data_IF_104386136023
#
_entry.id   IF_104386136023
#
_cell.length_a   1.000
_cell.length_b   1.000
_cell.length_c   1.000
_cell.angle_alpha   90.00
_cell.angle_beta   90.00
_cell.angle_gamma   90.00
#
_symmetry.space_group_name_H-M   'P 1'
#
loop_
_entity.id
_entity.type
_entity.pdbx_description
1 polymer ?
#
# COMPACT_ATOMS: atom_id res chain seq x y z
N UNK A 1 14.51 19.99 -13.85
CA UNK A 1 14.80 19.12 -12.43
C UNK A 1 13.36 19.12 -11.35
N UNK A 2 12.71 19.73 -11.08
CA UNK A 2 11.66 19.96 -10.37
C UNK A 2 10.59 18.84 -10.92
N UNK A 3 10.00 18.90 -12.02
CA UNK A 3 9.66 18.20 -12.63
C UNK A 3 9.78 16.50 -12.32
N UNK A 4 10.67 15.95 -12.90
CA UNK A 4 10.96 15.20 -12.60
C UNK A 4 11.33 14.16 -11.16
N UNK A 5 11.44 15.15 -10.32
CA UNK A 5 11.47 14.77 -8.72
C UNK A 5 9.62 14.84 -8.81
N UNK A 6 9.46 15.55 -8.90
CA UNK A 6 7.36 15.23 -8.87
C UNK A 6 6.92 14.19 -9.15
N UNK A 7 7.38 14.08 -10.85
CA UNK A 7 7.09 12.63 -11.49
C UNK A 7 7.57 11.52 -10.63
N UNK A 8 8.36 11.44 -9.93
CA UNK A 8 9.42 10.05 -9.03
C UNK A 8 8.78 10.02 -7.72
N UNK A 9 8.50 11.35 -7.48
CA UNK A 9 7.87 11.15 -6.15
C UNK A 9 6.13 10.79 -6.20
N UNK A 10 5.73 11.16 -7.33
CA UNK A 10 4.33 10.69 -7.74
C UNK A 10 4.10 8.42 -7.73
N UNK A 11 5.64 8.05 -8.04
CA UNK A 11 5.15 6.85 -7.80
C UNK A 11 4.92 6.25 -6.18
N UNK A 12 5.11 7.11 -5.13
CA UNK A 12 5.43 6.59 -4.18
C UNK A 12 3.50 5.95 -4.07
N UNK A 13 3.62 4.62 -3.06
CA UNK A 13 2.55 3.51 -2.91
C UNK A 13 0.94 4.49 -2.29
N UNK A 14 0.00 4.04 -2.37
CA UNK A 14 -1.02 4.85 -1.43
C UNK A 14 -2.12 3.53 -1.81
N UNK A 15 -2.66 3.59 -0.53
CA UNK A 15 -3.75 2.75 -0.36
C UNK A 15 -4.97 2.44 -2.21
N UNK A 16 -5.51 1.45 -2.52
CA UNK A 16 -6.22 1.92 -3.53
C UNK A 16 -5.32 2.53 -4.82
N UNK A 17 -4.35 2.74 -4.63
CA UNK A 17 -3.51 3.71 -6.02
C UNK A 17 -4.33 5.18 -5.84
N UNK A 18 -4.92 5.39 -4.42
CA UNK A 18 -5.72 6.91 -5.18
C UNK A 18 -4.87 8.25 -5.27
N UNK A 19 -3.43 8.14 -4.81
CA UNK A 19 -2.39 9.05 -5.11
C UNK A 19 -3.18 10.64 -4.29
N UNK A 20 -3.61 10.58 -3.22
CA UNK A 20 -4.24 11.82 -2.10
C UNK A 20 -3.82 12.65 -2.11
N UNK A 21 -2.55 13.50 -2.54
CA UNK A 21 -2.00 14.10 -2.61
C UNK A 21 -2.16 15.27 -3.95
N UNK A 22 -1.75 16.74 -3.30
CA UNK A 22 -2.19 18.30 -4.21
C UNK A 22 -0.43 18.46 -4.23
N UNK A 23 0.17 19.22 -4.76
CA UNK A 23 1.14 19.36 -4.89
C UNK A 23 1.73 21.07 -5.23
N UNK A 24 1.55 22.33 -4.13
CA UNK A 24 1.94 23.28 -4.66
C UNK A 24 3.57 23.44 -4.94
N UNK A 25 4.17 24.41 -5.60
CA UNK A 25 6.13 24.65 -5.69
C UNK A 25 5.29 26.23 -5.88
N UNK A 26 6.43 26.48 -4.84
CA UNK A 26 6.84 27.98 -4.89
C UNK A 26 8.08 27.99 -4.50
N UNK A 27 9.10 28.59 -5.39
CA UNK A 27 10.35 28.60 -5.32
C UNK A 27 11.27 27.20 -4.93
N UNK A 28 12.06 27.60 -3.53
CA UNK A 28 12.39 25.97 -3.09
C UNK A 28 11.54 25.29 -2.34
N UNK A 29 9.97 26.36 -2.03
CA UNK A 29 9.57 25.12 -0.69
C UNK A 29 8.37 24.52 -1.61
N UNK A 30 7.92 23.41 -1.22
CA UNK A 30 6.86 22.66 -1.85
C UNK A 30 5.78 22.33 -0.95
N UNK A 31 4.86 22.62 -0.89
CA UNK A 31 3.44 21.75 0.00
C UNK A 31 2.46 20.85 -0.90
N UNK A 32 2.33 20.07 0.38
CA UNK A 32 1.75 19.12 0.07
C UNK A 32 0.44 18.77 0.65
N UNK A 33 -1.16 18.76 0.26
CA UNK A 33 -2.09 18.68 1.04
C UNK A 33 -3.11 17.59 0.51
N UNK A 34 -4.18 17.80 0.91
CA UNK A 34 -5.01 16.18 0.78
C UNK A 34 -5.77 16.80 0.02
N UNK A 35 -6.05 15.64 -1.07
CA UNK A 35 -7.04 15.92 -2.25
C UNK A 35 -8.52 15.05 -1.49
N UNK A 36 -9.45 16.05 -1.00
CA UNK A 36 -10.75 15.24 -0.32
C UNK A 36 -11.48 13.95 -1.12
N UNK A 37 -11.39 13.68 -2.47
CA UNK A 37 -12.38 13.35 -3.11
C UNK A 37 -11.36 11.77 -3.59
N UNK A 38 -10.32 11.81 -3.11
CA UNK A 38 -9.06 10.78 -3.18
C UNK A 38 -9.12 9.91 -1.57
N UNK A 39 -9.82 10.17 -0.70
CA UNK A 39 -9.93 9.62 0.63
C UNK A 39 -11.02 8.24 0.27
N UNK A 40 -10.62 7.42 1.57
CA UNK A 40 -11.25 5.84 1.76
C UNK A 40 -11.85 6.22 2.91
N UNK A 41 -13.01 6.65 3.54
CA UNK A 41 -13.56 7.00 4.81
C UNK A 41 -14.19 5.95 4.80
N UNK A 42 -14.39 4.76 4.26
CA UNK A 42 -14.74 3.32 4.98
C UNK A 42 -13.58 2.23 5.11
N UNK A 43 -12.73 2.26 4.28
CA UNK A 43 -11.40 1.44 3.87
C UNK A 43 -10.25 1.82 5.58
N UNK A 44 -10.35 3.46 5.41
CA UNK A 44 -9.09 3.74 6.63
C UNK A 44 -10.03 4.84 7.31
N UNK A 45 -10.67 5.01 7.89
CA UNK A 45 -11.35 5.81 8.75
C UNK A 45 -11.09 6.73 9.55
N UNK A 46 -10.08 5.79 9.95
CA UNK A 46 -8.47 6.60 10.78
C UNK A 46 -7.39 7.55 9.87
N UNK A 47 -7.54 7.40 8.42
CA UNK A 47 -6.75 8.00 7.92
C UNK A 47 -5.03 7.58 7.97
N UNK A 48 -4.91 6.31 8.73
CA UNK A 48 -3.53 5.81 8.64
C UNK A 48 -2.65 5.66 7.39
N UNK A 49 -3.56 4.64 6.45
CA UNK A 49 -2.92 4.29 4.98
C UNK A 49 -2.38 5.77 4.25
N UNK A 50 -3.67 6.48 4.19
CA UNK A 50 -3.47 8.24 4.07
C UNK A 50 -2.07 8.69 4.31
N UNK A 51 -1.57 8.81 5.77
CA UNK A 51 -1.01 9.15 6.65
C UNK A 51 0.41 8.36 6.17
N UNK A 52 0.48 7.41 5.97
CA UNK A 52 1.69 6.14 5.51
C UNK A 52 2.00 6.64 3.71
N UNK A 53 0.97 6.91 2.90
CA UNK A 53 1.21 7.23 1.97
C UNK A 53 1.62 8.15 1.74
N UNK A 54 1.57 9.43 2.36
CA UNK A 54 1.95 10.87 2.42
C UNK A 54 3.34 10.84 2.75
N UNK A 55 3.56 10.01 3.69
CA UNK A 55 4.59 9.71 4.13
C UNK A 55 5.75 8.96 3.27
N UNK A 56 5.29 8.03 2.54
CA UNK A 56 6.02 7.59 1.02
C UNK A 56 6.13 8.56 0.28
N UNK A 57 5.18 9.33 0.02
CA UNK A 57 5.70 10.38 -1.02
C UNK A 57 6.67 11.46 -0.70
N UNK A 58 6.20 11.73 0.60
CA UNK A 58 7.85 12.80 1.71
C UNK A 58 9.00 12.04 1.13
N UNK A 59 9.38 10.80 1.29
CA UNK A 59 10.21 10.50 1.10
C UNK A 59 10.76 9.86 -0.45
N UNK A 60 9.93 9.74 -1.24
CA UNK A 60 10.26 9.93 -2.62
C UNK A 60 11.01 10.82 -2.80
N UNK A 61 9.92 12.07 -2.86
CA UNK A 61 10.69 13.69 -3.42
C UNK A 61 11.96 13.87 -2.30
N UNK A 62 11.65 13.54 -1.27
CA UNK A 62 13.01 13.97 -0.38
C UNK A 62 14.28 13.51 -1.31
N UNK A 63 13.90 12.07 -1.76
CA UNK A 63 15.44 11.46 -2.39
C UNK A 63 15.45 11.94 -3.88
N UNK A 64 14.56 12.64 -4.51
CA UNK A 64 14.60 12.72 -6.16
C UNK A 64 14.93 14.53 -6.13
N UNK A 65 14.28 14.85 -4.94
CA UNK A 65 14.44 16.78 -5.11
C UNK A 65 15.79 16.97 -3.96
N UNK A 66 16.42 16.56 -3.49
CA UNK A 66 17.46 16.40 -2.20
C UNK A 66 16.41 17.51 -1.36
N UNK A 67 15.73 17.21 -0.83
CA UNK A 67 14.99 17.85 0.04
C UNK A 67 14.72 17.36 1.57
N UNK A 68 13.98 18.55 2.49
CA UNK A 68 13.90 18.06 3.97
C UNK A 68 12.70 18.78 3.46
N UNK A 69 12.02 17.46 5.10
CA UNK A 69 10.94 17.84 5.51
C UNK A 69 10.82 19.05 6.86
N UNK A 70 9.93 20.05 6.43
CA UNK A 70 10.25 21.19 7.71
C UNK A 70 9.16 21.34 8.34
N UNK A 71 7.58 20.51 8.27
CA UNK A 71 6.66 20.68 8.84
C UNK A 71 5.14 19.75 8.45
N UNK A 72 4.69 19.08 9.48
CA UNK A 72 3.95 18.49 9.66
C UNK A 72 2.51 19.51 10.23
N UNK A 73 1.48 20.13 9.57
CA UNK A 73 0.74 21.09 10.42
C UNK A 73 -0.78 20.26 10.35
N UNK A 74 -1.93 20.59 10.70
CA UNK A 74 -2.96 19.95 10.57
C UNK A 74 -3.51 18.48 11.33
N UNK A 75 -4.74 18.22 11.65
CA UNK A 75 -5.11 16.77 11.42
C UNK A 75 -5.75 15.83 10.59
N UNK A 76 -5.65 14.85 10.56
CA UNK A 76 -5.71 14.06 9.40
C UNK A 76 -7.40 14.55 8.85
N UNK A 77 -7.91 14.21 8.39
CA UNK A 77 -7.33 13.90 6.15
C UNK A 77 -7.17 15.98 6.13
N UNK A 78 -6.76 16.94 6.90
CA UNK A 78 -6.61 18.02 6.69
C UNK A 78 -5.11 18.47 7.01
N UNK A 79 -3.96 17.36 6.63
CA UNK A 79 -2.68 17.71 7.16
C UNK A 79 -1.92 18.29 5.81
N UNK A 80 -0.92 19.16 6.26
CA UNK A 80 -0.21 19.61 5.11
C UNK A 80 0.82 19.58 5.69
N UNK A 81 2.15 19.16 4.88
CA UNK A 81 3.06 19.04 4.59
C UNK A 81 4.11 19.78 3.83
N UNK A 82 5.16 20.79 4.66
CA UNK A 82 6.18 21.20 3.83
C UNK A 82 7.13 20.88 3.99
N UNK A 83 7.72 21.20 2.70
CA UNK A 83 9.46 20.57 2.23
C UNK A 83 10.14 21.97 1.65
N UNK A 84 11.44 21.91 2.04
CA UNK A 84 12.69 22.48 1.19
C UNK A 84 13.33 22.06 0.31
N UNK A 85 13.72 22.57 -0.49
CA UNK A 85 14.68 22.06 -1.87
C UNK A 85 16.06 22.64 -1.20
N UNK A 86 16.82 21.97 -0.13
CA UNK A 86 18.15 22.58 0.51
C UNK A 86 19.67 22.19 -0.17
N UNK A 87 19.31 21.41 -1.29
CA UNK A 87 20.29 20.73 -1.27
C UNK A 87 20.82 19.18 -0.37
N UNK A 88 20.14 19.10 0.36
CA UNK A 88 20.28 17.68 1.26
C UNK A 88 21.20 16.96 1.05
N UNK A 89 22.03 15.81 1.86
CA UNK A 89 23.05 14.97 1.82
C UNK A 89 22.48 13.71 0.42
N UNK A 90 22.84 13.25 -0.45
CA UNK A 90 22.68 13.06 -1.44
C UNK A 90 21.66 11.54 -0.80
N UNK A 91 21.12 11.14 -0.89
CA UNK A 91 20.40 9.69 -0.81
C UNK A 91 21.19 8.40 -1.01
N UNK A 92 21.04 7.22 -0.40
CA UNK A 92 21.59 6.28 -0.87
C UNK A 92 20.95 5.39 -2.31
N UNK A 93 19.90 5.90 -2.37
CA UNK A 93 18.76 5.25 -3.17
C UNK A 93 18.17 6.93 -4.50
N UNK A 94 18.44 6.31 -5.64
CA UNK A 94 18.22 7.53 -6.79
C UNK A 94 16.70 7.59 -7.36
N UNK A 95 16.50 8.14 -8.26
CA UNK A 95 14.97 8.49 -8.95
C UNK A 95 15.05 7.06 -9.95
N UNK A 96 16.39 6.58 -9.98
CA UNK A 96 15.79 5.40 -11.00
C UNK A 96 14.99 3.95 -10.14
N UNK A 97 15.77 4.45 -8.57
CA UNK A 97 15.26 3.03 -7.85
C UNK A 97 14.02 3.17 -7.19
N UNK A 98 13.63 4.79 -7.30
CA UNK A 98 12.13 4.84 -7.05
C UNK A 98 10.86 4.30 -8.50
N UNK A 99 11.58 4.83 -9.92
CA UNK A 99 10.97 4.22 -11.03
C UNK A 99 11.03 2.96 -11.11
N UNK A 100 12.10 2.22 -10.56
CA UNK A 100 12.09 0.49 -10.66
C UNK A 100 10.84 -0.01 -9.69
N UNK A 101 10.69 0.66 -8.60
CA UNK A 101 10.15 0.05 -7.30
C UNK A 101 8.52 -0.48 -7.43
N UNK A 102 8.15 -1.50 -7.31
CA UNK A 102 6.55 -1.72 -7.63
C UNK A 102 6.50 -2.78 -6.13
N UNK A 103 4.64 -2.60 -6.46
CA UNK A 103 4.43 -4.14 -5.56
C UNK A 103 3.90 -5.03 -6.83
N UNK A 104 3.99 -6.27 -6.50
CA UNK A 104 3.52 -7.36 -7.38
C UNK A 104 2.81 -8.63 -6.53
N UNK A 105 1.62 -8.67 -7.22
CA UNK A 105 0.63 -8.97 -6.11
C UNK A 105 0.87 -10.56 -7.20
N UNK A 106 1.51 -10.99 -8.14
CA UNK A 106 2.04 -12.42 -8.58
C UNK A 106 2.35 -13.29 -7.39
N UNK A 107 3.15 -14.20 -8.00
CA UNK A 107 3.46 -15.59 -7.18
C UNK A 107 5.26 -14.94 -6.57
N UNK A 108 4.87 -14.66 -5.47
CA UNK A 108 6.48 -14.90 -5.07
C UNK A 108 7.30 -15.61 -4.57
N UNK A 109 8.46 -16.39 -4.63
CA UNK A 109 9.24 -16.86 -4.17
C UNK A 109 10.10 -16.20 -3.19
N UNK A 110 10.26 -17.21 -2.07
CA UNK A 110 10.65 -16.70 -0.76
C UNK A 110 12.32 -17.09 -1.12
N UNK A 111 12.84 -15.78 -0.28
CA UNK A 111 14.48 -15.75 -0.41
C UNK A 111 14.84 -15.23 1.45
N UNK A 112 14.28 -16.06 2.28
CA UNK A 112 14.82 -15.49 3.18
C UNK A 112 15.96 -14.86 3.55
N UNK A 113 17.11 -15.43 2.96
CA UNK A 113 18.81 -15.22 3.26
C UNK A 113 18.63 -13.35 3.05
N UNK A 114 18.35 -13.22 1.52
CA UNK A 114 18.88 -12.22 1.32
C UNK A 114 17.45 -10.70 1.85
N UNK A 115 16.42 -11.39 2.28
CA UNK A 115 15.91 -10.98 3.39
C UNK A 115 16.41 -10.32 4.86
N UNK A 116 17.00 -11.40 5.51
CA UNK A 116 17.85 -10.81 6.56
C UNK A 116 19.02 -10.14 6.13
N UNK A 117 19.39 -10.36 5.11
CA UNK A 117 20.51 -9.31 4.94
C UNK A 117 20.01 -7.75 4.78
N UNK A 118 18.83 -7.49 3.92
CA UNK A 118 18.24 -6.13 3.90
C UNK A 118 17.85 -5.88 5.24
N UNK A 119 17.62 -6.41 6.15
CA UNK A 119 16.94 -6.01 7.62
C UNK A 119 17.98 -5.94 8.42
N UNK A 120 19.30 -5.78 8.28
CA UNK A 120 20.33 -5.41 8.85
C UNK A 120 20.73 -4.23 8.83
N UNK A 121 20.44 -3.25 7.98
CA UNK A 121 20.51 -2.08 8.16
C UNK A 121 19.18 -1.13 8.04
N UNK A 122 18.37 -1.69 8.65
CA UNK A 122 17.08 -1.04 9.23
C UNK A 122 17.30 -0.64 10.56
N UNK A 123 16.94 0.66 10.67
CA UNK A 123 17.17 1.16 12.22
C UNK A 123 16.21 0.33 12.57
N UNK A 124 17.00 1.27 14.78
CA UNK A 124 16.19 0.54 15.67
C UNK A 124 14.51 0.79 15.85
N UNK A 125 14.16 1.87 15.49
CA UNK A 125 12.94 2.44 15.88
C UNK A 125 12.06 1.35 14.85
N UNK A 126 12.29 0.86 13.77
CA UNK A 126 11.65 0.25 12.73
C UNK A 126 11.87 -1.26 13.17
N UNK A 127 10.35 -2.11 13.05
CA UNK A 127 10.09 -3.10 13.86
C UNK A 127 9.60 -4.13 12.41
N UNK A 128 10.35 -4.52 12.20
CA UNK A 128 9.63 -5.39 10.72
C UNK A 128 10.09 -7.09 11.61
N UNK A 129 9.08 -7.97 11.72
CA UNK A 129 9.09 -9.23 12.24
C UNK A 129 8.07 -9.96 11.16
N UNK A 130 8.43 -11.15 11.24
CA UNK A 130 8.13 -12.90 10.22
C UNK A 130 6.50 -12.79 11.04
N UNK A 131 5.55 -13.11 10.45
CA UNK A 131 4.47 -13.88 10.50
C UNK A 131 4.49 -15.07 10.14
N UNK A 132 4.00 -15.90 11.17
CA UNK A 132 4.30 -17.19 11.11
C UNK A 132 3.23 -17.74 10.19
N UNK A 133 3.62 -18.73 9.44
CA UNK A 133 2.94 -19.20 8.27
C UNK A 133 1.82 -19.82 8.63
N UNK A 134 1.36 -20.52 9.82
CA UNK A 134 0.58 -21.18 10.91
C UNK A 134 -0.34 -19.90 11.16
N UNK A 135 -0.13 -19.22 11.61
CA UNK A 135 -0.53 -17.85 12.02
C UNK A 135 -1.49 -17.12 10.87
N UNK A 136 -0.54 -17.13 9.17
CA UNK A 136 -0.87 -16.24 8.52
C UNK A 136 -2.44 -17.10 8.01
N UNK A 137 -2.05 -18.50 7.57
CA UNK A 137 -3.69 -19.12 7.64
C UNK A 137 -4.24 -19.44 8.11
N UNK A 138 -4.56 -19.21 9.62
CA UNK A 138 -5.63 -19.04 10.35
C UNK A 138 -6.14 -17.90 10.52
N UNK A 139 -5.57 -16.65 10.05
CA UNK A 139 -6.01 -15.41 9.75
C UNK A 139 -6.61 -14.83 8.62
N UNK A 140 -6.13 -15.41 7.14
CA UNK A 140 -6.21 -15.45 5.80
C UNK A 140 -7.80 -15.50 5.65
N UNK A 141 -8.58 -16.25 6.05
CA UNK A 141 -9.90 -16.27 5.80
C UNK A 141 -10.59 -15.67 6.26
N UNK A 142 -10.17 -15.03 7.01
CA UNK A 142 -10.99 -13.61 8.10
C UNK A 142 -10.62 -12.43 7.24
N UNK A 143 -9.38 -12.23 7.41
CA UNK A 143 -8.79 -11.22 6.43
C UNK A 143 -9.16 -10.58 4.63
N UNK A 144 -9.06 -11.88 4.42
CA UNK A 144 -9.42 -11.53 2.89
C UNK A 144 -11.00 -11.42 2.65
N UNK A 145 -11.64 -11.58 3.20
CA UNK A 145 -12.89 -11.33 3.43
C UNK A 145 -13.52 -9.94 4.33
N UNK A 146 -12.58 -9.25 4.80
CA UNK A 146 -12.60 -8.12 5.66
C UNK A 146 -13.37 -7.00 4.25
N UNK A 147 -12.93 -6.77 3.16
CA UNK A 147 -13.10 -6.05 2.22
C UNK A 147 -14.90 -6.28 1.72
N UNK A 148 -15.15 -7.20 2.01
CA UNK A 148 -16.95 -7.86 1.77
C UNK A 148 -17.30 -7.59 3.23
N UNK A 149 -16.58 -7.13 4.15
CA UNK A 149 -17.45 -7.40 5.43
C UNK A 149 -18.90 -6.71 5.33
N UNK A 150 -18.91 -5.57 4.76
CA UNK A 150 -19.67 -4.48 4.36
C UNK A 150 -20.50 -4.27 2.93
N UNK A 151 -21.46 -3.89 2.58
CA UNK A 151 -21.77 -3.17 1.48
C UNK A 151 -21.03 -1.32 0.88
N UNK A 152 -20.69 -1.11 2.24
CA UNK A 152 -20.37 0.19 1.83
C UNK A 152 -18.57 0.03 1.65
N UNK A 153 -18.14 -0.81 2.28
CA UNK A 153 -16.43 -1.05 2.26
C UNK A 153 -16.09 -1.85 0.90
N UNK A 154 -16.83 -2.77 0.60
CA UNK A 154 -17.43 -3.44 -0.82
C UNK A 154 -17.21 -2.71 -2.00
N UNK A 155 -17.97 -1.46 -1.53
CA UNK A 155 -18.26 -0.08 -2.96
C UNK A 155 -17.54 0.81 -3.04
N UNK A 156 -16.70 0.66 -1.80
CA UNK A 156 -15.57 2.11 -1.56
C UNK A 156 -14.11 1.25 -2.64
N UNK A 157 -14.25 -0.18 -2.06
CA UNK A 157 -12.75 -0.79 -2.81
C UNK A 157 -13.16 -0.87 -4.19
N UNK A 158 -14.56 -1.39 -4.80
CA UNK A 158 -14.77 -1.37 -6.23
C UNK A 158 -14.48 -0.20 -6.98
N UNK A 159 -15.04 0.96 -6.50
CA UNK A 159 -15.02 2.44 -7.12
C UNK A 159 -13.56 2.79 -7.51
N UNK A 160 -12.42 1.95 -7.10
CA UNK A 160 -11.26 2.16 -6.86
C UNK A 160 -10.49 0.97 -8.00
N UNK A 161 -11.23 0.47 -8.70
CA UNK A 161 -11.07 -0.99 -9.43
C UNK A 161 -11.62 -0.63 -11.19
N UNK A 162 -10.20 -0.30 -11.79
CA UNK A 162 -9.62 -0.09 -13.57
C UNK A 162 -9.93 -1.36 -13.96
N UNK A 163 -10.93 -1.99 -14.49
CA UNK A 163 -11.18 -3.27 -14.68
C UNK A 163 -10.98 -3.25 -16.47
N UNK A 164 -11.03 -2.45 -17.08
CA UNK A 164 -11.44 -2.34 -18.64
C UNK A 164 -10.65 -0.83 -18.90
N UNK A 165 -10.43 -1.18 -20.27
CA UNK A 165 -8.92 0.06 -20.64
C UNK A 165 -10.19 1.49 -21.01
N UNK A 166 -12.02 1.43 -21.03
CA UNK A 166 -12.68 1.94 -21.37
C UNK A 166 -13.37 3.22 -20.30
N UNK A 167 -12.55 2.75 -19.05
CA UNK A 167 -12.85 3.43 -17.57
C UNK A 167 -11.89 4.77 -17.97
N UNK A 168 -12.53 6.21 -17.42
CA UNK A 168 -12.17 7.33 -18.16
C UNK A 168 -10.62 6.93 -17.29
N UNK A 169 -10.74 6.89 -16.28
CA UNK A 169 -9.63 6.74 -15.19
C UNK A 169 -8.50 5.63 -15.25
N UNK A 170 -8.85 4.82 -15.84
CA UNK A 170 -7.92 3.33 -16.63
C UNK A 170 -6.24 3.84 -16.24
N UNK A 171 -5.64 5.20 -17.35
CA UNK A 171 -4.47 5.58 -17.27
C UNK A 171 -4.25 6.42 -15.87
N UNK A 172 -4.74 7.02 -14.74
CA UNK A 172 -4.30 7.69 -14.11
C UNK A 172 -4.41 7.28 -12.79
N UNK A 173 -5.42 6.43 -12.10
CA UNK A 173 -5.42 5.68 -10.57
C UNK A 173 -6.03 4.54 -10.82
N UNK A 174 -6.02 3.82 -9.22
CA UNK A 174 -6.67 2.36 -8.75
C UNK A 174 -6.09 1.82 -9.12
N UNK A 175 -6.64 0.66 -9.66
CA UNK A 175 -6.03 -0.92 -10.11
C UNK A 175 -6.88 -1.28 -11.04
N UNK A 176 -5.97 -1.50 -11.97
CA UNK A 176 -6.26 -2.42 -13.27
C UNK A 176 -6.12 -3.56 -12.75
N UNK A 177 -6.83 -4.54 -13.83
CA UNK A 177 -6.79 -6.09 -14.00
C UNK A 177 -5.37 -6.14 -13.84
N UNK A 178 -4.11 -5.98 -14.96
CA UNK A 178 -2.94 -6.13 -14.81
C UNK A 178 -2.23 -6.13 -13.55
N UNK A 179 -2.36 -4.87 -12.78
CA UNK A 179 -1.89 -5.30 -11.37
C UNK A 179 -2.44 -6.00 -10.38
N UNK A 180 -3.61 -6.36 -10.51
CA UNK A 180 -4.24 -7.03 -9.64
C UNK A 180 -4.22 -8.65 -10.24
N UNK A 181 -3.47 -9.14 -11.11
CA UNK A 181 -2.96 -10.63 -11.79
C UNK A 181 -4.35 -10.70 -12.34
N UNK A 182 -5.15 -9.94 -12.51
CA UNK A 182 -6.54 -11.07 -13.43
C UNK A 182 -6.53 -10.62 -14.72
N UNK A 183 -6.91 -11.75 -15.81
CA UNK A 183 -6.91 -12.07 -16.69
C UNK A 183 -8.00 -11.12 -17.69
N UNK A 184 -7.32 -10.32 -18.59
CA UNK A 184 -8.21 -9.60 -18.85
C UNK A 184 -9.74 -9.53 -19.37
N UNK A 185 -9.67 -11.10 -19.90
CA UNK A 185 -11.30 -11.72 -20.21
C UNK A 185 -11.92 -11.46 -18.49
N UNK A 186 -11.70 -11.91 -17.48
CA UNK A 186 -12.32 -11.70 -16.54
C UNK A 186 -12.37 -10.37 -15.79
N UNK A 187 -11.57 -9.44 -16.33
CA UNK A 187 -11.67 -8.10 -16.06
C UNK A 187 -12.67 -7.75 -16.66
N UNK A 188 -12.87 -7.66 -17.90
CA UNK A 188 -13.75 -7.20 -18.76
C UNK A 188 -15.21 -7.92 -18.27
N UNK A 189 -15.71 -9.17 -17.94
CA UNK A 189 -17.07 -9.61 -17.32
C UNK A 189 -16.92 -9.28 -15.90
N UNK A 190 -16.16 -9.24 -15.05
CA UNK A 190 -16.47 -7.95 -13.58
C UNK A 190 -16.93 -7.25 -14.05
N UNK A 191 -16.04 -6.04 -14.81
CA UNK A 191 -16.60 -4.75 -15.20
C UNK A 191 -17.56 -4.60 -15.56
N UNK A 192 -18.22 -4.99 -16.57
CA UNK A 192 -19.94 -5.04 -16.88
C UNK A 192 -20.50 -5.77 -15.98
N UNK A 193 -20.34 -6.80 -14.92
CA UNK A 193 -21.01 -7.18 -14.03
C UNK A 193 -21.39 -6.11 -13.10
N UNK A 194 -20.29 -5.71 -12.45
CA UNK A 194 -20.28 -4.57 -11.43
C UNK A 194 -21.25 -3.46 -11.98
N UNK A 195 -21.22 -2.75 -12.80
CA UNK A 195 -21.56 -2.15 -13.63
C UNK A 195 -23.08 -2.05 -14.03
N UNK A 196 -23.90 -3.01 -13.63
CA UNK A 196 -25.02 -4.12 -14.26
C UNK A 196 -25.91 -3.79 -12.91
N UNK A 197 -27.34 -3.45 -13.00
CA UNK A 197 -28.24 -3.54 -11.46
C UNK A 197 -28.29 -5.07 -10.90
N UNK A 198 -27.88 -6.64 -11.99
CA UNK A 198 -27.98 -7.39 -10.74
C UNK A 198 -26.40 -7.27 -10.47
N UNK A 199 -25.46 -7.03 -10.73
CA UNK A 199 -24.06 -6.72 -10.04
C UNK A 199 -24.10 -5.70 -8.90
N UNK A 200 -24.69 -4.36 -8.90
CA UNK A 200 -24.71 -3.45 -8.03
C UNK A 200 -25.97 -4.79 -6.46
N UNK A 201 -26.68 -5.30 -6.82
CA UNK A 201 -27.61 -6.27 -5.53
C UNK A 201 -26.56 -7.14 -5.13
N UNK A 202 -25.93 -7.99 -5.98
CA UNK A 202 -25.24 -8.62 -5.36
C UNK A 202 -24.52 -7.83 -4.41
N UNK A 203 -23.22 -6.76 -4.79
CA UNK A 203 -23.02 -5.56 -3.49
C UNK A 203 -23.52 -5.45 -2.76
N UNK A 204 -24.93 -4.92 -2.66
CA UNK A 204 -25.63 -5.00 -1.32
C UNK A 204 -25.97 -6.03 -0.27
N UNK A 205 -26.20 -7.22 -1.37
CA UNK A 205 -26.14 -8.55 -0.20
C UNK A 205 -25.15 -9.37 -0.14
N UNK A 206 -23.85 -9.01 -0.39
CA UNK A 206 -22.48 -9.41 -0.17
C UNK A 206 -21.91 -10.04 1.59
N UNK A 207 -22.69 -9.06 2.76
CA UNK A 207 -22.31 -9.62 3.96
C UNK A 207 -22.91 -10.54 4.05
N UNK A 208 -24.10 -11.17 3.23
CA UNK A 208 -24.79 -12.54 3.93
C UNK A 208 -24.06 -13.58 3.55
N UNK A 209 -23.10 -13.65 2.67
CA UNK A 209 -22.28 -14.48 1.88
C UNK A 209 -20.89 -15.02 2.61
N UNK A 210 -20.90 -13.91 4.11
CA UNK A 210 -19.77 -13.88 4.61
C UNK A 210 -18.96 -15.23 5.20
N UNK A 211 -19.99 -15.38 6.21
CA UNK A 211 -19.78 -16.67 6.93
C UNK A 211 -20.02 -18.02 5.45
N UNK A 212 -20.88 -18.55 4.83
CA UNK A 212 -20.13 -19.60 3.47
C UNK A 212 -19.06 -19.28 3.66
N UNK A 213 -18.93 -17.90 2.70
CA UNK A 213 -17.05 -17.83 2.19
C UNK A 213 -16.05 -18.09 2.88
N UNK A 214 -15.96 -17.57 4.36
CA UNK A 214 -15.22 -17.88 5.45
C UNK A 214 -15.16 -19.64 4.99
N UNK A 215 -15.99 -20.17 5.46
CA UNK A 215 -15.91 -21.70 5.50
C UNK A 215 -15.32 -22.33 4.25
N UNK A 216 -15.63 -21.49 3.05
CA UNK A 216 -15.03 -21.56 1.71
C UNK A 216 -13.56 -22.40 1.35
N UNK A 217 -13.21 -20.77 1.84
CA UNK A 217 -12.00 -20.18 2.53
C UNK A 217 -10.40 -21.00 2.66
N UNK A 218 -11.38 -21.54 3.84
CA UNK A 218 -10.68 -22.83 4.69
C UNK A 218 -10.55 -23.82 3.89
N UNK A 219 -11.12 -24.34 2.72
CA UNK A 219 -10.84 -25.82 2.05
C UNK A 219 -9.56 -25.50 0.97
N UNK A 220 -9.04 -24.11 0.76
CA UNK A 220 -8.13 -23.54 -0.54
C UNK A 220 -6.88 -24.38 0.17
N UNK A 221 -6.32 -25.01 -1.00
CA UNK A 221 -4.78 -25.89 -0.41
C UNK A 221 -3.77 -25.01 -0.18
N UNK A 222 -3.03 -24.42 1.02
CA UNK A 222 -2.27 -23.59 0.70
C UNK A 222 -0.90 -23.90 -0.07
N UNK A 223 -0.58 -23.47 -1.03
CA UNK A 223 0.66 -23.55 -2.02
C UNK A 223 1.66 -24.00 -0.90
N UNK A 224 2.88 -25.05 -1.20
CA UNK A 224 4.24 -25.42 -1.27
C UNK A 224 4.79 -24.94 -1.09
N UNK A 225 4.95 -23.18 -1.29
CA UNK A 225 5.86 -22.09 -1.50
C UNK A 225 5.44 -21.12 -0.99
N UNK A 226 5.03 -20.67 -0.05
CA UNK A 226 4.76 -19.81 0.87
C UNK A 226 5.91 -18.39 0.30
N UNK A 227 5.64 -16.93 -0.01
CA UNK A 227 6.56 -15.98 0.20
C UNK A 227 6.55 -15.97 2.12
N UNK A 228 7.84 -15.06 2.47
CA UNK A 228 8.03 -14.35 3.76
C UNK A 228 6.49 -13.63 3.95
N UNK A 229 6.17 -13.94 5.16
CA UNK A 229 5.22 -12.52 5.43
C UNK A 229 5.62 -11.78 6.46
N UNK A 230 5.38 -10.78 6.58
CA UNK A 230 6.19 -9.78 7.23
C UNK A 230 4.92 -8.19 8.07
N UNK A 231 4.94 -8.35 9.48
CA UNK A 231 4.52 -6.96 9.73
C UNK A 231 5.99 -6.07 9.68
N UNK A 232 5.16 -4.30 9.66
CA UNK A 232 6.20 -3.11 9.55
C UNK A 232 5.21 -2.67 10.51
N UNK A 233 6.02 -2.24 11.89
CA UNK A 233 5.68 -1.40 12.63
C UNK A 233 7.07 0.20 13.26
N UNK A 234 6.77 0.62 14.44
CA UNK A 234 8.15 1.42 14.45
C UNK A 234 7.50 1.33 16.29
N UNK A 235 8.87 1.77 16.76
CA UNK A 235 8.80 1.75 18.09
C UNK A 235 9.65 3.41 18.64
N UNK A 236 8.92 3.57 19.29
CA UNK A 236 7.77 3.78 19.69
C UNK A 236 6.74 3.70 18.77
N UNK A 237 5.12 3.29 18.71
CA UNK A 237 4.17 2.96 17.39
C UNK A 237 3.63 4.74 17.28
N UNK A 238 3.09 5.05 16.09
CA UNK A 238 3.20 6.34 15.89
C UNK A 238 1.79 7.01 16.52
N UNK A 239 2.05 7.80 17.16
CA UNK A 239 0.83 8.43 18.27
C UNK A 239 0.05 9.52 17.09
N UNK A 240 0.75 10.26 16.74
CA UNK A 240 0.41 11.77 15.93
C UNK A 240 0.68 11.65 14.33
N UNK A 241 0.22 12.30 13.79
CA UNK A 241 0.05 12.29 11.98
C UNK A 241 1.77 12.55 11.86
N UNK A 242 2.13 13.15 12.50
CA UNK A 242 3.96 13.66 12.00
C UNK A 242 4.58 12.43 12.23
N UNK A 243 4.90 11.06 13.21
CA UNK A 243 4.87 9.79 13.44
C UNK A 243 4.20 8.79 12.74
N UNK A 244 3.18 8.97 11.62
CA UNK A 244 2.94 8.07 10.70
C UNK A 244 2.88 8.64 9.16
N UNK A 245 3.70 9.88 9.76
CA UNK A 245 4.46 10.63 8.20
C UNK A 245 5.87 9.99 8.03
N UNK A 246 6.41 9.64 9.32
CA UNK A 246 7.82 9.28 9.67
C UNK A 246 7.72 7.74 9.28
N UNK A 247 6.33 6.91 9.92
CA UNK A 247 6.37 5.65 9.59
C UNK A 247 6.64 5.22 7.97
N UNK A 248 5.94 6.17 7.23
CA UNK A 248 5.51 6.30 5.90
C UNK A 248 6.98 6.05 5.17
N UNK A 249 7.58 7.20 5.63
CA UNK A 249 9.24 7.35 5.42
C UNK A 249 10.11 6.14 5.24
N UNK A 250 9.93 5.40 6.41
CA UNK A 250 10.70 4.18 6.94
C UNK A 250 10.27 3.09 5.96
N UNK A 251 9.05 3.12 5.86
CA UNK A 251 8.34 2.30 5.07
C UNK A 251 8.99 2.09 3.76
N UNK A 252 8.83 3.63 2.93
CA UNK A 252 9.44 3.95 1.77
C UNK A 252 11.06 3.14 1.47
N UNK A 253 11.64 3.30 2.00
CA UNK A 253 13.21 3.11 2.45
C UNK A 253 13.24 1.61 2.30
N UNK A 254 12.45 1.28 3.17
CA UNK A 254 12.83 -0.27 3.45
C UNK A 254 12.08 -0.64 2.31
N UNK A 255 11.10 -0.52 1.45
CA UNK A 255 10.55 -1.51 0.41
C UNK A 255 11.21 -0.69 -1.29
N UNK A 256 12.29 0.22 -1.03
CA UNK A 256 13.64 0.77 -1.57
C UNK A 256 14.87 -0.35 -1.89
N UNK A 257 14.86 -0.52 -0.38
CA UNK A 257 15.73 -1.16 0.08
C UNK A 257 15.89 -3.05 -0.68
N UNK A 258 14.37 -3.78 -0.16
CA UNK A 258 14.62 -4.82 -1.18
C UNK A 258 14.25 -4.82 -2.26
N UNK A 259 13.48 -3.90 -3.16
CA UNK A 259 13.25 -3.47 -4.72
C UNK A 259 14.88 -3.90 -4.85
N UNK A 260 16.00 -3.25 -4.56
CA UNK A 260 17.22 -2.77 -4.78
C UNK A 260 18.02 -4.25 -4.36
N UNK A 261 17.29 -5.00 -3.59
CA UNK A 261 18.20 -6.02 -3.63
C UNK A 261 17.29 -7.69 -4.35
N UNK A 262 16.54 -6.95 -5.04
CA UNK A 262 15.60 -7.94 -6.04
C UNK A 262 14.21 -8.77 -5.63
N UNK A 263 14.28 -8.36 -4.33
CA UNK A 263 13.08 -8.05 -3.54
C UNK A 263 12.03 -7.48 -3.81
N UNK A 264 10.30 -7.96 -3.98
CA UNK A 264 9.71 -7.27 -4.35
C UNK A 264 8.16 -7.66 -2.98
N UNK A 265 7.53 -6.75 -2.83
CA UNK A 265 6.48 -6.96 -2.02
C UNK A 265 5.11 -7.14 -2.05
N UNK A 266 4.48 -7.35 -1.97
CA UNK A 266 2.77 -7.99 -2.07
C UNK A 266 2.04 -6.80 -0.96
N UNK A 267 1.15 -6.19 -1.17
CA UNK A 267 0.65 -5.58 0.47
C UNK A 267 -0.72 -6.40 0.45
N UNK A 268 -0.85 -6.86 1.40
CA UNK A 268 -2.12 -7.62 2.69
C UNK A 268 -2.47 -6.62 3.34
N UNK A 269 -2.79 -5.13 3.16
CA UNK A 269 -3.47 -4.81 4.45
C UNK A 269 -4.39 -4.86 5.23
N UNK A 270 -5.77 -5.81 4.33
CA UNK A 270 -6.60 -6.65 4.90
C UNK A 270 -5.77 -7.41 6.36
N UNK A 271 -5.10 -8.05 6.88
CA UNK A 271 -4.91 -8.18 7.66
C UNK A 271 -4.47 -7.55 8.53
N UNK A 272 -4.28 -5.94 8.58
CA UNK A 272 -4.12 -4.98 9.39
C UNK A 272 -5.46 -4.33 10.17
N UNK A 273 -6.03 -4.25 9.05
CA UNK A 273 -7.64 -3.21 8.93
C UNK A 273 -8.56 -4.53 9.82
N UNK A 274 -8.95 -5.80 9.39
CA UNK A 274 -9.52 -6.20 10.44
C UNK A 274 -8.92 -6.63 11.14
N UNK A 275 -9.86 -5.85 13.09
CA UNK A 275 -9.80 -5.79 14.08
C UNK A 275 -8.94 -7.08 14.89
N UNK A 276 -9.57 -8.26 14.59
CA UNK A 276 -9.12 -9.87 15.27
C UNK A 276 -7.57 -10.28 14.81
N UNK A 277 -7.20 -9.87 13.01
CA UNK A 277 -6.25 -10.22 12.54
C UNK A 277 -4.98 -9.22 13.35
N UNK A 278 -5.72 -7.63 13.38
CA UNK A 278 -4.41 -6.99 13.42
C UNK A 278 -4.11 -7.05 15.13
N UNK A 279 -5.10 -7.63 16.08
CA UNK A 279 -4.63 -7.85 17.52
C UNK A 279 -3.89 -8.67 17.80
N UNK A 280 -3.75 -9.76 16.99
CA UNK A 280 -2.70 -11.23 16.79
C UNK A 280 -1.62 -10.62 15.71
N UNK A 281 -1.80 -9.92 14.82
CA UNK A 281 -0.47 -9.14 14.57
C UNK A 281 0.26 -8.29 15.34
N UNK A 282 -0.49 -7.58 15.78
CA UNK A 282 0.04 -6.43 17.54
C UNK A 282 1.20 -7.39 18.13
N UNK A 283 0.72 -8.65 18.81
CA UNK A 283 1.31 -9.77 19.34
C UNK A 283 2.72 -9.66 19.15
N UNK A 284 2.24 -10.48 17.54
CA UNK A 284 3.47 -10.83 16.96
C UNK A 284 4.87 -9.90 17.40
N UNK A 285 4.54 -8.07 16.75
CA UNK A 285 5.36 -7.14 16.41
C UNK A 285 5.42 -6.49 17.31
N UNK A 286 4.62 -6.95 18.69
CA UNK A 286 4.91 -5.70 19.69
C UNK A 286 4.76 -4.51 19.75
N UNK A 287 4.14 -3.97 18.74
CA UNK A 287 3.91 -2.77 18.67
C UNK A 287 2.49 -2.58 17.35
N UNK A 288 1.89 -1.34 17.36
CA UNK A 288 0.97 -1.30 16.12
C UNK A 288 1.36 -1.27 14.78
N UNK A 289 0.90 -2.66 14.27
CA UNK A 289 0.90 -2.56 13.04
C UNK A 289 0.74 -1.69 11.80
N UNK A 290 2.03 -0.91 11.32
CA UNK A 290 2.05 0.14 10.22
C UNK A 290 1.19 -0.80 9.28
N UNK A 291 2.01 -1.92 8.38
CA UNK A 291 1.80 -2.53 7.54
C UNK A 291 2.26 -3.35 7.22
N UNK A 292 1.05 -4.43 6.70
CA UNK A 292 1.39 -6.19 6.56
C UNK A 292 1.47 -6.73 5.12
N UNK A 293 2.92 -7.23 4.78
CA UNK A 293 2.96 -7.58 3.37
C UNK A 293 4.01 -8.93 3.24
N UNK A 294 3.59 -9.44 2.00
CA UNK A 294 4.64 -10.41 1.48
C UNK A 294 5.81 -10.09 1.16
N UNK A 295 6.90 -10.97 1.02
CA UNK A 295 8.10 -10.13 0.46
C UNK A 295 8.56 -11.63 -0.05
N UNK A 296 9.00 -11.37 -1.34
CA UNK A 296 9.85 -12.63 -2.10
C UNK A 296 10.64 -12.16 -3.24
N UNK A 297 11.24 -12.98 -4.05
CA UNK A 297 11.36 -12.70 -5.11
C UNK A 297 9.99 -13.20 -6.67
N UNK A 298 9.99 -12.20 -7.09
CA UNK A 298 8.63 -12.49 -8.74
C UNK A 298 9.93 -13.25 -9.68
N UNK A 299 8.99 -13.74 -10.49
CA UNK A 299 8.97 -15.21 -11.65
C UNK A 299 8.63 -14.05 -12.90
N UNK A 300 8.31 -13.29 -13.00
CA UNK A 300 8.36 -12.16 -14.42
C UNK A 300 8.09 -10.93 -14.23
N UNK A 301 7.38 -10.37 -15.45
CA UNK A 301 7.21 -8.67 -15.40
C UNK A 301 6.25 -8.76 -14.35
N UNK A 302 6.11 -7.38 -13.82
CA UNK A 302 5.31 -6.98 -12.80
C UNK A 302 5.10 -5.45 -13.55
N UNK A 303 3.63 -6.26 -13.59
CA UNK A 303 3.04 -4.68 -14.31
C UNK A 303 3.07 -3.47 -13.60
N UNK A 304 2.98 -2.57 -14.22
CA UNK A 304 2.90 -0.67 -13.18
C UNK A 304 1.63 -0.36 -13.63
N UNK A 305 1.73 0.25 -11.58
CA UNK A 305 0.25 1.23 -11.78
C UNK A 305 0.68 2.46 -12.62
N UNK A 306 -0.66 3.18 -13.07
CA UNK A 306 -0.57 4.09 -13.61
C UNK A 306 -0.47 5.12 -12.37
N UNK A 307 -0.04 6.46 -12.66
CA UNK A 307 -0.26 7.98 -12.05
C UNK A 307 -1.10 8.92 -12.16
N UNK A 308 -0.99 9.43 -12.05
CA UNK A 308 -1.77 11.11 -11.98
C UNK A 308 -0.39 12.06 -12.84
N UNK A 309 -0.64 12.48 -13.93
CA UNK A 309 0.75 13.46 -14.22
C UNK A 309 0.68 14.31 -14.12
#
# INVERSE_FOLDING_TARGET
MIDAALRAAARAPSAHNTQPWIVTVDGDLVTVTVDPDRLLPVADPHHRDLLLGLGCWVQSFAIAARATLESVTGTAPHVTLTLRIDAAPPHPFTIADLEHRQVDRGRLHPDPATLVTVLTDVPDEVVVEDIPESVWRRLAPTAQLHLASTPAMLRETLSWLRLHPDDPRYTEDGLTADCLRIPRRLGVVAHRLLRSRPGQLLVDISHRWHRPARLLARLVPAGSSAPTRVVFGMTPAPEDEADWIDAGRHLMRLWLALDKAGLRVAVASEFKDEPSCAATIAEIAGTTPCAVFSVGRSTGDVPRSHRLT
#
